data_IF_988829275545
#
_entry.id   IF_988829275545
#
_cell.length_a   1.000
_cell.length_b   1.000
_cell.length_c   1.000
_cell.angle_alpha   90.00
_cell.angle_beta   90.00
_cell.angle_gamma   90.00
#
_symmetry.space_group_name_H-M   'P 1'
#
loop_
_entity.id
_entity.type
_entity.pdbx_description
1 polymer ?
#
# COMPACT_ATOMS: atom_id res chain seq x y z
N UNK A 1 29.76 52.87 -9.58
CA UNK A 1 30.86 52.16 -10.00
C UNK A 1 29.40 51.64 -11.16
N UNK A 2 29.43 52.06 -12.31
CA UNK A 2 28.55 51.55 -13.59
C UNK A 2 29.06 50.31 -14.18
N UNK A 3 27.87 49.60 -13.67
CA UNK A 3 28.20 48.09 -14.73
C UNK A 3 26.95 48.26 -15.60
N UNK A 4 27.06 48.88 -17.04
CA UNK A 4 26.54 48.96 -17.74
C UNK A 4 27.07 48.14 -18.74
N UNK A 5 26.40 46.94 -18.74
CA UNK A 5 26.66 45.19 -19.48
C UNK A 5 25.71 45.91 -20.95
N UNK A 6 26.88 46.02 -22.03
CA UNK A 6 26.24 46.67 -23.46
C UNK A 6 25.65 45.11 -24.10
N UNK A 7 24.38 45.04 -24.11
CA UNK A 7 23.95 43.98 -24.89
C UNK A 7 23.68 44.21 -26.30
N UNK A 8 25.11 43.75 -27.20
CA UNK A 8 25.17 44.34 -28.49
C UNK A 8 24.61 43.25 -29.08
N UNK A 9 23.28 43.63 -29.81
CA UNK A 9 22.55 42.81 -30.55
C UNK A 9 22.99 42.67 -31.45
N UNK A 10 23.00 41.27 -31.58
CA UNK A 10 23.75 40.47 -32.83
C UNK A 10 22.81 40.78 -34.00
N UNK A 11 23.23 41.25 -35.19
CA UNK A 11 22.60 41.23 -36.23
C UNK A 11 22.09 40.35 -37.08
N UNK A 12 20.91 40.01 -37.21
CA UNK A 12 20.87 38.36 -38.22
C UNK A 12 21.02 38.62 -39.41
N UNK A 13 21.67 39.65 -40.33
CA UNK A 13 22.54 39.50 -41.11
C UNK A 13 23.69 39.35 -41.36
N UNK A 14 24.50 39.77 -40.24
CA UNK A 14 25.89 39.05 -40.07
C UNK A 14 26.22 37.64 -39.37
N UNK A 15 25.12 36.81 -38.95
CA UNK A 15 25.15 35.50 -38.95
C UNK A 15 25.22 34.72 -40.25
N UNK A 16 24.10 35.33 -40.99
CA UNK A 16 24.24 34.44 -42.57
C UNK A 16 25.24 34.64 -43.13
N UNK A 17 26.18 35.38 -43.32
CA UNK A 17 26.89 35.76 -44.13
C UNK A 17 28.30 35.40 -43.35
N UNK A 18 28.29 34.78 -42.28
CA UNK A 18 29.51 34.06 -41.68
C UNK A 18 29.20 32.19 -41.56
N UNK A 19 27.62 31.96 -41.96
CA UNK A 19 27.58 31.04 -42.25
C UNK A 19 27.92 30.22 -43.82
N UNK A 20 28.05 31.81 -44.67
CA UNK A 20 28.96 31.24 -45.79
C UNK A 20 30.12 30.52 -46.28
N UNK A 21 31.08 30.29 -44.89
CA UNK A 21 32.32 30.19 -45.31
C UNK A 21 32.51 28.94 -44.87
N UNK A 22 31.65 28.43 -44.29
CA UNK A 22 31.39 26.47 -44.00
C UNK A 22 30.82 25.62 -44.92
N UNK A 23 30.53 26.22 -46.10
CA UNK A 23 29.70 25.48 -47.29
C UNK A 23 30.63 25.01 -48.33
N UNK A 24 32.09 25.02 -48.18
CA UNK A 24 33.21 24.72 -49.49
C UNK A 24 33.01 23.31 -48.78
N UNK A 25 32.43 22.18 -48.74
CA UNK A 25 32.82 20.70 -48.36
C UNK A 25 31.86 19.98 -48.16
N UNK A 26 31.16 19.96 -48.03
CA UNK A 26 29.55 18.95 -48.03
C UNK A 26 28.33 19.30 -48.83
N UNK A 27 28.51 17.88 -49.66
CA UNK A 27 27.72 17.84 -51.18
C UNK A 27 26.13 17.61 -50.92
N UNK A 28 26.15 17.41 -49.16
CA UNK A 28 24.59 17.24 -49.19
C UNK A 28 23.63 18.33 -47.94
N UNK A 29 23.10 18.84 -49.05
CA UNK A 29 22.34 20.13 -47.89
C UNK A 29 21.30 19.61 -47.03
N UNK A 30 20.98 17.79 -47.03
CA UNK A 30 20.22 17.27 -45.77
C UNK A 30 20.93 17.31 -44.62
N UNK A 31 22.41 16.66 -44.79
CA UNK A 31 23.35 16.65 -43.26
C UNK A 31 23.48 17.86 -42.90
N UNK A 32 23.53 19.25 -43.17
CA UNK A 32 24.13 20.38 -42.51
C UNK A 32 23.04 20.99 -42.12
N UNK A 33 21.58 20.69 -42.38
CA UNK A 33 20.25 21.03 -41.30
C UNK A 33 19.86 20.24 -40.29
N UNK A 34 20.66 18.77 -40.41
CA UNK A 34 20.55 17.86 -39.32
C UNK A 34 21.65 18.13 -37.57
N UNK A 35 22.70 18.75 -38.12
CA UNK A 35 23.17 19.34 -37.31
C UNK A 35 23.02 19.98 -36.19
N UNK A 36 21.70 21.16 -36.94
CA UNK A 36 21.56 22.58 -36.53
C UNK A 36 20.32 21.89 -35.22
N UNK A 37 19.54 20.80 -35.66
CA UNK A 37 18.44 19.88 -35.11
C UNK A 37 18.93 19.41 -34.16
N UNK A 38 20.06 18.80 -34.49
CA UNK A 38 20.60 17.96 -32.85
C UNK A 38 20.42 18.45 -31.84
N UNK A 39 19.25 17.96 -31.39
CA UNK A 39 19.18 18.17 -29.88
C UNK A 39 20.50 16.99 -29.22
N UNK A 40 21.35 17.49 -28.42
CA UNK A 40 22.41 16.52 -27.92
C UNK A 40 21.05 16.74 -26.49
N UNK A 41 20.04 15.60 -26.54
CA UNK A 41 19.49 15.64 -25.25
C UNK A 41 20.36 14.44 -24.58
N UNK A 42 21.14 15.43 -23.85
CA UNK A 42 21.68 14.44 -22.57
C UNK A 42 20.68 13.83 -21.90
N UNK A 43 20.67 12.46 -22.19
CA UNK A 43 19.74 11.99 -21.10
C UNK A 43 19.85 12.55 -19.56
N UNK A 44 19.08 13.20 -19.24
CA UNK A 44 18.51 13.38 -17.77
C UNK A 44 19.25 12.47 -16.70
N UNK A 45 20.15 12.57 -16.35
CA UNK A 45 20.69 11.81 -15.62
C UNK A 45 19.23 11.56 -14.25
N UNK A 46 19.08 10.20 -14.25
CA UNK A 46 17.85 9.83 -13.21
C UNK A 46 18.66 10.58 -12.28
N UNK A 47 17.62 11.06 -11.51
CA UNK A 47 17.90 11.92 -10.37
C UNK A 47 18.53 10.81 -9.44
N UNK A 48 18.85 11.45 -8.45
CA UNK A 48 19.23 10.24 -7.04
C UNK A 48 17.97 10.07 -6.45
N UNK A 49 17.42 8.76 -6.83
CA UNK A 49 15.90 8.48 -6.04
C UNK A 49 16.34 8.82 -4.36
N UNK A 50 15.33 9.48 -4.10
CA UNK A 50 15.59 9.85 -2.63
C UNK A 50 14.48 9.01 -1.66
N UNK A 51 13.48 8.42 -2.87
CA UNK A 51 11.95 7.32 -2.13
C UNK A 51 12.54 6.32 -2.65
N UNK A 52 13.55 5.46 -3.41
CA UNK A 52 13.75 4.24 -3.58
C UNK A 52 13.62 3.41 -2.47
N UNK A 53 13.38 3.80 -0.65
CA UNK A 53 13.11 2.94 0.27
C UNK A 53 12.38 2.68 0.45
N UNK A 54 12.25 0.95 0.55
CA UNK A 54 10.61 0.46 1.21
C UNK A 54 11.26 -0.68 2.33
N UNK A 55 10.16 -0.76 2.89
CA UNK A 55 10.58 -2.06 4.09
C UNK A 55 10.20 -3.30 3.88
N UNK A 56 10.48 -4.10 4.18
CA UNK A 56 9.86 -5.90 3.90
C UNK A 56 8.55 -6.03 4.16
N UNK A 57 7.45 -6.52 3.62
CA UNK A 57 6.10 -6.45 3.52
C UNK A 57 6.13 -7.30 5.22
N UNK A 58 5.13 -6.94 5.95
CA UNK A 58 4.73 -7.38 7.31
C UNK A 58 3.77 -8.56 7.38
N UNK A 59 3.04 -8.64 6.26
CA UNK A 59 1.57 -9.38 6.36
C UNK A 59 0.86 -9.18 7.10
N UNK A 60 0.53 -7.87 7.33
CA UNK A 60 -0.35 -7.82 8.58
C UNK A 60 -2.06 -7.75 7.67
N UNK A 61 -3.08 -8.31 8.75
CA UNK A 61 -4.97 -8.25 8.31
C UNK A 61 -5.28 -9.20 8.49
N UNK A 62 -6.39 -9.53 7.90
CA UNK A 62 -7.14 -10.29 7.89
C UNK A 62 -6.94 -11.53 7.13
N UNK A 63 -6.84 -13.27 7.57
CA UNK A 63 -6.44 -13.93 7.07
C UNK A 63 -7.27 -14.81 6.22
N UNK A 64 -8.41 -14.82 7.86
CA UNK A 64 -9.59 -15.78 7.41
C UNK A 64 -10.81 -14.92 7.51
N UNK A 65 -11.83 -14.52 6.39
CA UNK A 65 -13.10 -13.76 6.95
C UNK A 65 -14.38 -14.73 7.55
N UNK A 66 -15.48 -13.62 7.43
CA UNK A 66 -16.53 -14.15 8.18
C UNK A 66 -17.23 -15.33 7.47
N UNK A 67 -17.85 -16.73 7.95
CA UNK A 67 -18.24 -17.09 7.47
C UNK A 67 -17.41 -18.49 7.02
N UNK A 68 -16.06 -18.23 6.79
CA UNK A 68 -14.65 -19.32 6.84
C UNK A 68 -14.75 -20.22 7.82
N UNK A 69 -14.34 -21.48 7.39
CA UNK A 69 -14.19 -22.53 8.25
C UNK A 69 -13.00 -22.27 8.77
N UNK A 70 -12.75 -22.54 10.21
CA UNK A 70 -11.31 -22.24 10.57
C UNK A 70 -11.24 -24.07 11.92
N UNK A 71 -9.86 -24.09 12.02
CA UNK A 71 -9.55 -25.27 12.97
C UNK A 71 -8.76 -24.69 13.96
N UNK A 72 -8.66 -25.66 15.42
CA UNK A 72 -7.68 -24.76 16.46
C UNK A 72 -6.40 -24.42 15.70
N UNK A 73 -6.05 -23.63 16.35
CA UNK A 73 -4.31 -22.78 15.79
C UNK A 73 -4.15 -21.98 14.53
N UNK A 74 -5.47 -21.87 13.94
CA UNK A 74 -5.61 -20.88 12.91
C UNK A 74 -5.66 -19.85 12.98
N UNK A 75 -4.80 -19.02 12.26
CA UNK A 75 -4.48 -17.74 12.84
C UNK A 75 -5.40 -16.42 11.67
N UNK A 76 -6.25 -16.37 12.35
CA UNK A 76 -7.56 -15.42 12.02
C UNK A 76 -6.75 -14.09 11.40
N UNK A 77 -6.02 -13.15 12.58
CA UNK A 77 -5.99 -11.74 12.15
C UNK A 77 -4.72 -12.01 12.40
N UNK A 78 -3.90 -11.16 11.61
CA UNK A 78 -2.26 -10.64 12.15
C UNK A 78 -2.44 -9.04 12.09
N UNK A 79 -1.88 -8.45 13.21
CA UNK A 79 -2.23 -6.80 13.95
C UNK A 79 -1.18 -6.39 14.89
N UNK A 80 -0.93 -5.11 14.89
CA UNK A 80 -0.10 -4.56 15.41
C UNK A 80 -0.94 -3.54 16.65
N UNK A 81 -1.53 -3.92 17.86
CA UNK A 81 -2.30 -3.43 19.06
C UNK A 81 -3.47 -4.56 18.75
N UNK A 82 -4.38 -4.12 19.09
CA UNK A 82 -5.48 -4.39 19.21
C UNK A 82 -6.60 -3.85 18.32
N UNK A 83 -6.29 -3.75 17.18
CA UNK A 83 -7.59 -3.52 16.64
C UNK A 83 -8.94 -4.35 16.85
N UNK A 84 -8.91 -5.62 16.53
CA UNK A 84 -9.83 -6.55 16.79
C UNK A 84 -9.27 -7.31 18.22
N UNK A 85 -10.46 -7.37 19.19
CA UNK A 85 -10.57 -8.22 20.10
C UNK A 85 -10.73 -9.91 19.90
N UNK A 86 -10.14 -10.57 20.96
CA UNK A 86 -10.74 -11.90 20.71
C UNK A 86 -12.00 -11.88 21.53
N UNK A 87 -13.46 -13.06 21.12
CA UNK A 87 -14.22 -12.81 21.73
C UNK A 87 -14.16 -14.65 22.06
N UNK A 88 -15.37 -15.26 21.49
CA UNK A 88 -15.67 -16.39 21.80
C UNK A 88 -14.95 -17.67 21.05
N UNK A 89 -13.87 -18.42 21.88
CA UNK A 89 -13.20 -19.55 21.05
C UNK A 89 -12.34 -18.93 20.56
N UNK A 90 -11.29 -17.62 20.47
CA UNK A 90 -10.23 -17.27 19.68
C UNK A 90 -9.32 -16.69 21.03
N UNK A 91 -8.52 -17.30 20.67
CA UNK A 91 -7.14 -16.89 21.66
C UNK A 91 -6.22 -15.82 21.23
N UNK A 92 -5.86 -14.86 22.20
CA UNK A 92 -4.65 -13.70 21.46
C UNK A 92 -3.36 -13.89 21.83
N UNK A 93 -2.34 -13.70 20.83
CA UNK A 93 -0.87 -14.29 20.93
C UNK A 93 -0.31 -12.48 21.41
N UNK A 94 0.79 -13.23 22.10
CA UNK A 94 1.87 -12.28 22.37
C UNK A 94 1.95 -10.68 21.66
N UNK A 95 2.15 -11.50 19.95
CA UNK A 95 2.20 -10.12 19.15
C UNK A 95 0.50 -9.72 18.46
N UNK A 96 -0.15 -10.17 19.23
CA UNK A 96 -1.52 -9.45 19.14
C UNK A 96 -2.15 -10.33 18.30
N UNK A 97 -1.59 -11.27 17.58
CA UNK A 97 -2.26 -11.97 16.45
C UNK A 97 -3.50 -12.82 17.44
N UNK A 98 -4.40 -12.68 16.45
CA UNK A 98 -5.48 -14.03 16.88
C UNK A 98 -6.06 -15.14 16.28
N UNK A 99 -5.80 -15.87 16.97
CA UNK A 99 -5.74 -17.16 16.21
C UNK A 99 -7.55 -18.18 17.09
N UNK A 100 -7.68 -19.04 16.36
CA UNK A 100 -8.57 -19.79 17.04
C UNK A 100 -8.20 -20.99 17.67
N UNK A 101 -9.51 -21.35 18.80
CA UNK A 101 -9.02 -21.95 20.11
C UNK A 101 -9.69 -23.19 20.03
N UNK A 102 -11.31 -23.27 18.70
CA UNK A 102 -11.74 -24.55 18.24
C UNK A 102 -11.98 -24.16 16.61
N UNK A 103 -12.72 -25.68 16.28
CA UNK A 103 -13.26 -25.60 15.01
C UNK A 103 -14.86 -25.20 14.69
N UNK A 104 -14.98 -24.39 13.56
CA UNK A 104 -15.78 -23.61 13.66
C UNK A 104 -15.83 -22.48 12.44
N UNK A 105 -17.08 -22.07 12.25
CA UNK A 105 -16.98 -20.62 11.48
C UNK A 105 -17.19 -19.21 12.39
N UNK A 106 -16.05 -18.42 11.26
CA UNK A 106 -15.34 -17.32 11.60
C UNK A 106 -16.44 -16.48 12.00
N UNK A 107 -16.85 -15.13 12.98
CA UNK A 107 -17.61 -14.46 13.03
C UNK A 107 -17.54 -13.37 13.31
N UNK A 108 -17.14 -11.91 12.71
CA UNK A 108 -17.09 -10.67 12.94
C UNK A 108 -18.57 -10.00 13.44
N UNK A 109 -18.18 -9.42 14.68
CA UNK A 109 -18.85 -8.57 15.40
C UNK A 109 -18.29 -7.18 15.46
N UNK A 110 -19.17 -5.95 15.61
CA UNK A 110 -18.57 -4.43 15.40
C UNK A 110 -19.92 -3.90 16.75
N UNK A 111 -19.38 -3.37 17.61
CA UNK A 111 -20.30 -2.62 18.70
C UNK A 111 -20.41 -1.04 17.77
N UNK A 112 -21.45 -0.77 17.96
CA UNK A 112 -21.83 0.50 17.38
C UNK A 112 -22.03 1.54 18.04
N UNK A 113 -22.11 1.16 19.17
CA UNK A 113 -21.35 1.98 20.23
C UNK A 113 -20.12 3.03 20.72
N UNK A 114 -19.12 1.96 20.65
CA UNK A 114 -17.74 1.92 21.48
C UNK A 114 -17.12 1.88 20.03
N UNK A 115 -17.72 1.56 18.76
CA UNK A 115 -16.89 1.36 17.71
C UNK A 115 -15.73 -0.17 17.75
N UNK A 116 -15.85 -0.69 18.62
CA UNK A 116 -15.25 -2.06 19.32
C UNK A 116 -15.16 -3.18 17.87
N UNK A 117 -14.54 -3.71 17.69
CA UNK A 117 -14.53 -5.33 17.00
C UNK A 117 -13.88 -6.55 17.58
N UNK A 118 -15.19 -7.06 17.61
CA UNK A 118 -14.62 -8.69 18.19
C UNK A 118 -14.91 -9.78 16.96
N UNK A 119 -13.64 -10.63 17.30
CA UNK A 119 -13.85 -11.68 16.37
C UNK A 119 -14.00 -13.61 17.34
N UNK A 120 -15.12 -13.72 16.77
CA UNK A 120 -15.82 -14.90 17.14
C UNK A 120 -15.48 -16.14 16.73
N UNK A 121 -15.56 -17.59 17.20
CA UNK A 121 -15.43 -18.95 16.25
C UNK A 121 -16.80 -19.34 16.75
N UNK A 122 -18.07 -19.47 15.55
CA UNK A 122 -18.99 -20.35 16.08
C UNK A 122 -18.36 -21.90 16.15
N UNK A 123 -18.44 -22.62 17.17
CA UNK A 123 -18.39 -24.18 16.76
C UNK A 123 -19.33 -24.78 15.82
N UNK A 124 -19.03 -25.79 14.92
CA UNK A 124 -19.30 -26.69 14.81
C UNK A 124 -20.38 -27.02 15.27
N UNK A 125 -21.61 -27.77 14.73
CA UNK A 125 -22.70 -28.25 15.34
C UNK A 125 -21.83 -29.70 15.58
N UNK A 126 -22.51 -30.12 16.99
CA UNK A 126 -21.87 -31.58 18.05
C UNK A 126 -20.99 -31.28 18.75
N UNK A 127 -19.73 -30.02 18.47
CA UNK A 127 -19.03 -29.63 19.43
C UNK A 127 -19.48 -28.97 21.06
N UNK A 128 -19.01 -29.85 22.20
CA UNK A 128 -19.16 -29.35 23.37
C UNK A 128 -19.06 -28.36 23.33
N UNK A 129 -19.91 -27.17 24.00
CA UNK A 129 -19.45 -26.14 24.51
C UNK A 129 -19.17 -26.09 25.96
N UNK A 130 -17.90 -24.63 25.47
CA UNK A 130 -17.58 -25.00 27.43
C UNK A 130 -18.54 -24.82 28.46
N UNK A 131 -18.20 -24.76 29.50
CA UNK A 131 -19.40 -24.37 30.55
C UNK A 131 -19.70 -23.57 31.03
N UNK A 132 -18.69 -22.57 30.91
CA UNK A 132 -18.96 -20.78 30.68
C UNK A 132 -20.04 -20.19 29.75
N UNK A 133 -19.75 -20.99 28.46
CA UNK A 133 -20.53 -20.32 27.36
C UNK A 133 -22.04 -21.11 27.20
N UNK A 134 -21.85 -22.09 27.68
CA UNK A 134 -23.41 -22.99 28.29
C UNK A 134 -24.15 -22.10 29.02
N UNK A 135 -23.65 -21.59 30.07
CA UNK A 135 -24.23 -20.75 31.15
C UNK A 135 -25.27 -19.66 30.44
N UNK A 136 -24.13 -19.28 29.79
CA UNK A 136 -24.76 -17.83 28.98
C UNK A 136 -26.09 -18.02 27.75
N UNK A 137 -25.48 -19.37 27.51
CA UNK A 137 -26.87 -19.66 26.35
C UNK A 137 -28.11 -19.98 27.23
N UNK A 138 -27.99 -20.58 27.93
CA UNK A 138 -29.03 -20.87 29.51
C UNK A 138 -29.63 -19.42 29.70
N UNK A 139 -28.93 -18.52 29.79
CA UNK A 139 -29.33 -17.28 30.81
C UNK A 139 -30.08 -16.51 29.62
N UNK A 140 -29.50 -16.21 28.29
CA UNK A 140 -30.47 -15.76 27.13
C UNK A 140 -31.59 -16.15 26.64
N UNK A 141 -31.54 -17.38 26.55
CA UNK A 141 -32.93 -17.83 26.27
C UNK A 141 -33.75 -18.04 27.60
N UNK A 142 -33.21 -18.47 28.58
CA UNK A 142 -34.29 -17.83 29.85
C UNK A 142 -35.30 -16.39 29.82
N UNK A 143 -34.05 -15.45 29.30
CA UNK A 143 -34.67 -14.15 29.22
C UNK A 143 -35.73 -13.87 28.14
N UNK A 144 -35.52 -14.60 27.15
CA UNK A 144 -36.02 -14.60 25.88
C UNK A 144 -37.50 -15.18 26.34
N UNK A 145 -37.81 -15.95 27.26
CA UNK A 145 -39.09 -16.52 27.00
C UNK A 145 -39.86 -15.76 28.21
N UNK A 146 -38.83 -14.55 28.82
CA UNK A 146 -40.23 -13.92 30.00
C UNK A 146 -40.50 -12.35 29.28
#
# INVERSE_FOLDING_TARGET
>A
MNFGGLCKRVNLKEIITTASVYSSGVTDASEGLSLIFRRWATKKTAGSTKNGRDSLPKNLGVKKFGGERVIPGNIIVRQRGTRFHPGDYVGIGKDHTLYALKEGNVRFERNKLTGRKWIHVDPKEGHVLHPIYSEQAKTLEAAATT
#
